data_IF_503241067615
#
_entry.id   IF_503241067615
#
_cell.length_a   1.000
_cell.length_b   1.000
_cell.length_c   1.000
_cell.angle_alpha   90.00
_cell.angle_beta   90.00
_cell.angle_gamma   90.00
#
_symmetry.space_group_name_H-M   'P 1'
#
loop_
_entity.id
_entity.type
_entity.pdbx_description
1 polymer ?
#
# COMPACT_ATOMS: atom_id res chain seq x y z
N UNK A 1 0.49 2.70 15.74
CA UNK A 1 1.26 1.82 14.58
C UNK A 1 2.35 2.55 14.78
N UNK A 2 3.97 2.88 15.19
CA UNK A 2 5.59 3.40 15.06
C UNK A 2 5.49 2.58 13.50
N UNK A 3 5.17 3.63 12.68
CA UNK A 3 5.68 3.83 11.42
C UNK A 3 7.28 3.87 10.90
N UNK A 4 7.54 4.54 11.56
CA UNK A 4 9.10 4.80 11.50
C UNK A 4 9.53 3.04 11.35
N UNK A 5 9.52 2.27 12.70
CA UNK A 5 10.11 0.98 12.97
C UNK A 5 9.76 -0.17 11.56
N UNK A 6 8.12 0.11 11.27
CA UNK A 6 7.84 -0.64 10.34
C UNK A 6 8.36 -0.56 9.13
N UNK A 7 8.53 0.61 8.51
CA UNK A 7 9.29 1.09 7.15
C UNK A 7 11.06 0.81 7.66
N UNK A 8 11.42 0.50 8.72
CA UNK A 8 12.88 0.23 8.98
C UNK A 8 13.04 -1.16 8.96
N UNK A 9 11.86 -1.82 9.24
CA UNK A 9 12.28 -3.19 9.56
C UNK A 9 12.71 -4.30 8.52
N UNK A 10 13.13 -5.48 8.60
CA UNK A 10 14.07 -6.25 7.95
C UNK A 10 13.95 -6.68 6.64
N UNK A 11 12.61 -6.06 6.13
CA UNK A 11 12.12 -6.14 4.54
C UNK A 11 12.36 -4.99 3.77
N UNK A 12 12.98 -4.00 4.81
CA UNK A 12 13.20 -2.65 4.01
C UNK A 12 14.93 -2.35 4.48
N UNK A 13 15.74 -3.82 4.88
CA UNK A 13 16.89 -3.29 5.37
C UNK A 13 17.92 -4.06 4.34
N UNK A 14 19.27 -4.14 4.18
CA UNK A 14 20.03 -4.66 3.63
C UNK A 14 20.37 -6.71 3.46
N UNK A 15 19.88 -7.10 5.07
CA UNK A 15 20.10 -8.16 5.20
C UNK A 15 18.59 -9.12 5.05
N UNK A 16 18.96 -9.86 4.84
CA UNK A 16 18.03 -10.84 5.01
C UNK A 16 18.06 -11.85 6.42
N UNK A 17 16.41 -11.78 7.07
CA UNK A 17 16.86 -13.05 8.36
C UNK A 17 17.00 -14.48 8.08
N UNK A 18 17.62 -14.85 9.14
CA UNK A 18 17.38 -16.51 8.82
C UNK A 18 15.96 -17.32 8.60
N UNK A 19 16.12 -17.90 7.66
CA UNK A 19 15.31 -18.59 7.07
C UNK A 19 14.02 -17.63 6.24
N UNK A 20 14.37 -16.65 5.66
CA UNK A 20 13.42 -15.55 5.09
C UNK A 20 12.84 -16.59 4.11
N UNK A 21 12.20 -16.33 3.48
CA UNK A 21 11.23 -16.49 2.26
C UNK A 21 11.00 -15.50 1.76
N UNK A 22 11.08 -14.16 1.17
CA UNK A 22 11.21 -12.78 0.64
C UNK A 22 10.00 -13.27 -0.87
N UNK A 23 8.77 -12.34 -0.89
CA UNK A 23 8.38 -12.14 -1.65
C UNK A 23 7.86 -10.89 -2.19
N UNK A 24 7.77 -10.36 -3.36
CA UNK A 24 7.86 -9.63 -3.91
C UNK A 24 6.53 -8.78 -3.06
N UNK A 25 5.55 -9.44 -2.97
CA UNK A 25 4.34 -8.66 -1.86
C UNK A 25 4.74 -8.41 -0.33
N UNK A 26 5.90 -9.13 -0.20
CA UNK A 26 6.43 -8.62 1.61
C UNK A 26 6.64 -7.04 1.55
N UNK A 27 7.61 -6.85 -0.05
CA UNK A 27 8.04 -5.71 0.41
C UNK A 27 6.70 -4.39 -0.23
N UNK A 28 5.96 -4.80 -1.54
CA UNK A 28 5.22 -3.61 -1.92
C UNK A 28 3.76 -3.51 -1.52
N UNK A 29 3.31 -4.29 -0.57
CA UNK A 29 2.09 -4.23 -0.49
C UNK A 29 1.97 -3.70 0.88
N UNK A 30 2.88 -3.95 2.26
CA UNK A 30 2.32 -2.22 3.11
C UNK A 30 3.13 -1.04 2.17
N UNK A 31 3.82 -0.79 1.49
CA UNK A 31 4.13 0.44 0.86
C UNK A 31 3.24 0.87 0.24
N UNK A 32 2.26 0.06 -0.53
CA UNK A 32 1.38 0.40 -1.44
C UNK A 32 0.19 0.92 -0.52
N UNK A 33 0.00 0.28 0.16
CA UNK A 33 -1.19 0.20 1.27
C UNK A 33 -1.13 1.75 2.16
N UNK A 34 -0.20 2.32 2.54
CA UNK A 34 0.45 3.56 3.10
C UNK A 34 0.18 4.51 2.27
N UNK A 35 0.44 4.30 1.04
CA UNK A 35 0.51 5.44 0.06
C UNK A 35 -0.22 5.47 -1.32
N UNK A 36 -1.53 4.75 -0.96
CA UNK A 36 -2.79 4.72 -1.58
C UNK A 36 -3.70 4.71 -0.91
N UNK A 37 -3.61 3.94 0.62
CA UNK A 37 -4.40 4.01 1.68
C UNK A 37 -5.67 2.32 0.88
N UNK A 38 -5.04 1.80 -0.03
CA UNK A 38 -5.92 0.66 -0.53
C UNK A 38 -6.29 -0.42 0.16
N UNK A 39 -7.00 -1.41 0.69
CA UNK A 39 -7.04 -2.49 1.36
C UNK A 39 -6.19 -3.99 0.56
N UNK A 40 -5.92 -4.45 1.43
CA UNK A 40 -5.06 -5.68 0.76
C UNK A 40 -5.78 -6.54 -0.49
N UNK A 41 -6.71 -6.88 -0.27
CA UNK A 41 -7.70 -7.35 -1.72
C UNK A 41 -8.01 -6.31 -2.89
N UNK A 42 -7.51 -5.42 -2.93
CA UNK A 42 -7.45 -4.19 -3.99
C UNK A 42 -6.29 -4.04 -4.41
N UNK A 43 -5.56 -4.28 -3.73
CA UNK A 43 -3.89 -4.33 -3.68
C UNK A 43 -3.25 -5.62 -4.29
N UNK A 44 -4.03 -6.58 -3.84
CA UNK A 44 -3.76 -8.15 -4.08
C UNK A 44 -4.60 -8.14 -5.63
N UNK A 45 -5.44 -7.73 -6.14
CA UNK A 45 -6.03 -7.63 -7.74
C UNK A 45 -5.46 -6.82 -8.54
N UNK A 46 -4.70 -5.64 -8.17
CA UNK A 46 -4.34 -4.78 -9.10
C UNK A 46 -3.07 -5.24 -10.02
N UNK A 47 -3.11 -4.69 -11.19
CA UNK A 47 -2.88 -5.79 -12.59
C UNK A 47 -2.32 -4.20 -13.26
N UNK A 48 -1.33 -4.37 -14.63
CA UNK A 48 -0.51 -3.31 -15.30
C UNK A 48 -1.43 -2.77 -16.04
N UNK A 49 -2.71 -3.63 -16.17
CA UNK A 49 -3.21 -2.70 -17.31
C UNK A 49 -4.27 -1.50 -16.03
N UNK A 50 -4.52 -1.47 -14.55
CA UNK A 50 -4.85 -0.63 -13.81
C UNK A 50 -4.20 0.03 -13.85
N UNK A 51 -2.94 0.37 -14.19
CA UNK A 51 -2.13 1.38 -14.58
C UNK A 51 -2.57 2.44 -15.52
N UNK A 52 -2.84 3.66 -15.47
CA UNK A 52 -3.06 4.88 -16.40
C UNK A 52 -2.34 6.01 -16.59
N UNK A 53 -2.36 6.84 -17.52
CA UNK A 53 -2.81 8.19 -17.47
C UNK A 53 -3.36 8.88 -17.84
N UNK A 54 -3.83 9.84 -16.21
CA UNK A 54 -5.15 10.87 -16.75
C UNK A 54 -4.62 12.01 -16.59
N UNK A 55 -5.06 12.99 -17.78
CA UNK A 55 -5.05 14.74 -17.26
C UNK A 55 -3.18 14.94 -16.64
N UNK A 56 -2.24 14.18 -17.46
CA UNK A 56 -0.81 13.71 -17.54
C UNK A 56 -0.50 13.33 -16.07
N UNK A 57 -1.50 12.96 -15.41
CA UNK A 57 -1.14 12.35 -13.91
C UNK A 57 -0.89 10.64 -14.45
N UNK A 58 0.08 10.09 -13.94
CA UNK A 58 0.19 8.48 -13.62
C UNK A 58 -0.57 8.26 -12.40
N UNK A 59 -1.87 7.43 -12.13
CA UNK A 59 -2.40 6.40 -11.02
C UNK A 59 -2.63 5.17 -11.22
N UNK A 60 -3.24 4.48 -10.13
CA UNK A 60 -3.72 3.16 -10.22
C UNK A 60 -5.25 3.07 -10.12
N UNK A 61 -6.04 2.54 -10.92
CA UNK A 61 -7.19 2.67 -10.49
C UNK A 61 -7.41 1.18 -9.61
N UNK A 62 -8.16 1.51 -8.61
CA UNK A 62 -8.66 0.32 -7.91
C UNK A 62 -10.37 0.27 -8.32
N UNK A 63 -10.24 -1.20 -8.49
CA UNK A 63 -11.86 -1.63 -8.35
C UNK A 63 -12.28 -2.29 -7.40
N UNK A 64 -13.54 -2.21 -7.19
CA UNK A 64 -13.79 -2.93 -5.62
C UNK A 64 -15.50 -3.70 -5.66
N UNK A 65 -15.90 -4.40 -4.68
CA UNK A 65 -17.09 -4.81 -4.44
C UNK A 65 -17.90 -4.74 -3.36
N UNK A 66 -18.63 -3.48 -3.96
CA UNK A 66 -19.65 -2.72 -3.50
C UNK A 66 -19.40 -1.96 -2.21
N UNK A 67 -18.70 -1.98 -1.10
CA UNK A 67 -18.40 -0.85 -0.15
C UNK A 67 -17.90 -0.10 -0.24
N UNK A 68 -16.72 -0.06 -0.97
CA UNK A 68 -16.27 1.05 -1.87
C UNK A 68 -16.63 1.46 -3.10
N UNK A 69 -16.57 3.06 -3.63
CA UNK A 69 -16.67 3.05 -4.94
C UNK A 69 -14.85 2.76 -5.51
N UNK A 70 -14.94 2.19 -6.52
CA UNK A 70 -13.86 2.33 -7.86
C UNK A 70 -13.48 3.71 -7.71
N UNK A 71 -11.88 3.93 -7.66
CA UNK A 71 -11.22 5.13 -7.94
C UNK A 71 -10.08 5.12 -8.74
N UNK A 72 -9.98 6.29 -9.01
CA UNK A 72 -8.34 6.25 -9.48
C UNK A 72 -7.33 7.22 -8.42
N UNK A 73 -6.11 6.61 -8.30
CA UNK A 73 -5.13 7.24 -7.30
C UNK A 73 -4.21 7.34 -7.85
N UNK A 74 -3.37 8.59 -7.40
CA UNK A 74 -2.72 9.36 -8.50
C UNK A 74 -1.07 7.95 -7.64
N UNK A 75 -0.38 7.94 -8.34
CA UNK A 75 1.19 7.58 -7.61
C UNK A 75 1.70 8.13 -7.22
N UNK A 76 2.49 8.38 -6.08
CA UNK A 76 3.18 9.27 -4.97
C UNK A 76 4.61 9.41 -5.27
N UNK A 77 5.08 10.00 -5.28
CA UNK A 77 6.64 10.24 -5.84
C UNK A 77 7.58 9.38 -5.06
N UNK A 78 7.18 8.98 -4.26
CA UNK A 78 8.10 7.80 -3.11
C UNK A 78 7.96 6.60 -3.50
N UNK A 79 6.79 6.62 -4.57
CA UNK A 79 6.77 4.86 -4.95
C UNK A 79 7.28 4.65 -6.25
N UNK A 80 7.82 6.00 -7.13
CA UNK A 80 8.77 6.10 -8.26
C UNK A 80 10.38 5.85 -7.37
N UNK A 81 10.94 6.58 -6.52
CA UNK A 81 11.56 6.84 -5.74
C UNK A 81 11.58 5.52 -4.92
N UNK A 82 11.09 4.39 -4.95
CA UNK A 82 11.07 3.11 -4.19
C UNK A 82 11.19 2.06 -5.38
N UNK A 83 11.42 2.54 -6.31
CA UNK A 83 12.05 1.74 -7.88
C UNK A 83 10.56 0.91 -8.26
N UNK A 84 9.15 1.54 -7.95
CA UNK A 84 8.20 1.00 -8.81
C UNK A 84 8.50 0.77 -10.62
N UNK A 85 9.36 1.97 -11.23
CA UNK A 85 9.20 1.82 -12.19
C UNK A 85 10.17 0.51 -12.97
N UNK A 86 11.36 -0.19 -11.93
CA UNK A 86 11.65 -1.34 -12.42
C UNK A 86 11.34 -2.52 -12.11
N UNK A 87 10.13 -2.21 -10.88
CA UNK A 87 9.34 -3.25 -10.50
C UNK A 87 8.47 -3.69 -12.02
N UNK A 88 7.63 -2.78 -12.31
CA UNK A 88 6.56 -2.64 -13.13
C UNK A 88 7.06 -3.97 -14.44
N UNK A 89 8.43 -2.99 -14.89
CA UNK A 89 8.95 -3.25 -16.13
C UNK A 89 9.29 -5.31 -15.60
N UNK A 90 10.18 -5.38 -14.46
CA UNK A 90 9.90 -6.85 -14.14
C UNK A 90 8.82 -7.89 -13.92
N UNK A 91 8.10 -7.05 -14.00
CA UNK A 91 6.51 -8.24 -13.88
C UNK A 91 6.04 -8.33 -15.35
N UNK A 92 6.49 -7.08 -16.07
CA UNK A 92 5.62 -7.67 -17.52
C UNK A 92 6.69 -8.69 -18.11
N UNK A 93 8.00 -8.75 -18.00
CA UNK A 93 9.51 -9.35 -18.18
C UNK A 93 9.17 -11.13 -17.57
N UNK A 94 8.55 -11.24 -16.67
CA UNK A 94 8.03 -12.18 -16.06
C UNK A 94 7.02 -13.15 -16.67
N UNK A 95 6.29 -12.33 -17.24
CA UNK A 95 4.96 -12.54 -18.00
C UNK A 95 3.58 -12.41 -17.54
N UNK A 96 3.93 -11.67 -16.25
CA UNK A 96 2.90 -11.64 -15.30
C UNK A 96 2.09 -10.46 -15.97
N UNK A 97 0.62 -10.13 -15.15
CA UNK A 97 -0.04 -9.09 -15.25
C UNK A 97 -0.38 -8.58 -13.99
N UNK A 98 -0.26 -9.30 -13.22
CA UNK A 98 -0.58 -9.13 -11.53
C UNK A 98 0.83 -8.34 -11.08
N UNK A 99 0.32 -7.47 -10.52
CA UNK A 99 1.51 -6.80 -9.71
C UNK A 99 1.70 -7.43 -8.33
N UNK A 100 0.97 -8.23 -7.94
CA UNK A 100 1.07 -9.15 -6.61
C UNK A 100 1.22 -10.63 -7.20
N UNK A 101 1.58 -10.82 -8.41
CA UNK A 101 1.74 -12.21 -8.63
C UNK A 101 2.13 -13.45 -7.94
N UNK A 102 3.21 -13.06 -6.70
CA UNK A 102 3.77 -13.93 -6.09
C UNK A 102 2.90 -13.94 -4.69
N UNK A 103 2.34 -13.27 -4.45
CA UNK A 103 0.83 -13.44 -3.34
C UNK A 103 -0.23 -14.15 -3.65
N UNK A 104 -0.49 -15.87 -2.71
CA UNK A 104 -1.77 -16.50 -3.11
C UNK A 104 -3.12 -16.08 -2.40
N UNK A 105 -3.97 -16.16 -3.47
CA UNK A 105 -5.05 -16.21 -2.95
C UNK A 105 -5.92 -17.68 -2.08
N UNK A 106 -7.02 -17.37 -1.15
CA UNK A 106 -7.40 -18.36 -0.57
C UNK A 106 -9.06 -17.77 -0.61
N UNK A 107 -9.64 -18.39 -1.37
CA UNK A 107 -10.72 -18.65 -1.54
C UNK A 107 -11.41 -17.12 -2.66
N UNK A 108 -10.55 -17.34 -3.48
CA UNK A 108 -10.36 -15.69 -4.54
C UNK A 108 -10.20 -14.09 -3.61
N UNK A 109 -9.76 -14.61 -1.86
CA UNK A 109 -8.88 -13.39 -1.26
C UNK A 109 -7.70 -14.01 -0.90
N UNK A 110 -7.11 -12.23 -0.94
CA UNK A 110 -5.94 -11.90 -0.81
C UNK A 110 -5.40 -11.53 0.97
N UNK A 111 -6.54 -11.31 1.69
CA UNK A 111 -6.08 -10.40 2.90
C UNK A 111 -5.89 -11.57 3.93
N UNK A 112 -6.33 -12.69 3.87
CA UNK A 112 -5.84 -13.80 4.82
C UNK A 112 -4.10 -14.14 4.82
N UNK A 113 -3.78 -14.33 3.32
CA UNK A 113 -2.43 -14.27 3.59
C UNK A 113 -1.48 -13.02 4.00
N UNK A 114 -2.09 -11.93 3.51
CA UNK A 114 -1.29 -10.99 4.23
C UNK A 114 -1.77 -10.74 5.45
N UNK A 115 -2.40 -10.90 5.85
CA UNK A 115 -2.38 -10.58 7.35
C UNK A 115 -1.80 -11.84 8.33
N UNK A 116 -1.82 -12.95 8.14
CA UNK A 116 -0.91 -14.00 8.96
C UNK A 116 0.65 -13.73 8.55
N UNK A 117 1.07 -12.80 7.31
CA UNK A 117 2.35 -12.56 7.14
C UNK A 117 2.52 -11.30 8.44
N UNK A 118 1.56 -10.43 8.23
CA UNK A 118 1.86 -9.22 8.63
C UNK A 118 1.69 -9.17 10.23
N UNK A 119 0.65 -9.72 10.87
CA UNK A 119 0.41 -9.87 12.04
C UNK A 119 0.68 -11.19 12.87
N UNK A 120 0.93 -12.20 12.20
CA UNK A 120 1.36 -13.44 12.54
C UNK A 120 -0.67 -14.42 13.15
N UNK A 121 -0.26 -15.30 13.44
CA UNK A 121 -1.22 -16.28 13.78
C UNK A 121 -1.04 -17.53 14.82
N UNK A 122 -1.73 -17.72 15.93
CA UNK A 122 -1.02 -18.27 17.19
C UNK A 122 0.26 -18.48 17.52
N UNK A 123 1.51 -19.06 17.52
CA UNK A 123 2.34 -19.20 17.94
C UNK A 123 3.09 -18.12 16.90
N UNK A 124 2.71 -18.37 15.36
CA UNK A 124 3.86 -17.88 14.23
C UNK A 124 3.73 -16.42 14.84
N UNK A 125 5.23 -15.92 14.53
CA UNK A 125 5.17 -14.46 14.84
C UNK A 125 5.19 -13.75 13.26
N UNK A 126 4.28 -12.94 13.30
CA UNK A 126 4.17 -11.75 11.76
C UNK A 126 5.34 -11.60 11.70
N UNK A 127 5.50 -10.10 10.69
CA UNK A 127 6.24 -9.37 10.43
C UNK A 127 6.24 -7.68 11.38
N UNK A 128 5.31 -7.61 12.21
CA UNK A 128 5.06 -6.98 13.55
C UNK A 128 5.53 -7.24 14.49
N UNK A 129 5.35 -8.39 14.69
CA UNK A 129 6.26 -9.01 15.87
C UNK A 129 8.09 -9.02 16.03
N UNK A 130 8.83 -9.56 14.33
CA UNK A 130 9.92 -9.80 13.82
C UNK A 130 10.30 -8.25 14.16
N UNK A 131 10.02 -7.40 14.00
CA UNK A 131 10.12 -5.66 14.27
C UNK A 131 9.74 -4.89 15.25
N UNK A 132 9.81 -5.73 16.20
CA UNK A 132 9.89 -5.69 17.42
C UNK A 132 8.22 -4.68 18.13
N UNK A 133 7.18 -5.06 17.25
CA UNK A 133 6.34 -4.31 17.22
C UNK A 133 5.32 -5.09 18.12
N UNK A 134 4.51 -4.41 18.41
CA UNK A 134 3.11 -5.02 19.52
C UNK A 134 2.17 -5.47 18.20
N UNK A 135 1.47 -6.47 17.86
CA UNK A 135 0.44 -6.98 17.30
C UNK A 135 -1.08 -6.53 17.76
N UNK A 136 -0.77 -6.12 18.92
CA UNK A 136 -2.37 -5.13 19.31
C UNK A 136 -1.97 -3.57 19.65
N UNK A 137 -3.17 -2.73 19.20
CA UNK A 137 -2.59 -1.63 19.54
C UNK A 137 -3.23 -1.00 20.97
N UNK A 138 -2.93 0.16 21.29
CA UNK A 138 -3.42 0.74 22.44
C UNK A 138 -5.18 0.60 23.38
N UNK A 139 -6.23 -0.05 22.56
CA UNK A 139 -7.06 -0.03 22.68
C UNK A 139 -7.46 -1.74 22.62
N UNK A 140 -6.38 -2.57 22.38
CA UNK A 140 -6.46 -4.03 22.60
C UNK A 140 -6.99 -4.61 21.27
N UNK A 141 -7.06 -3.81 19.99
CA UNK A 141 -7.46 -4.15 18.70
C UNK A 141 -5.92 -4.52 17.61
N UNK A 142 -6.22 -5.82 17.03
CA UNK A 142 -5.22 -6.22 16.09
C UNK A 142 -4.77 -5.65 15.34
N UNK A 143 -3.50 -5.09 14.92
CA UNK A 143 -2.91 -4.03 13.91
C UNK A 143 -2.72 -5.16 13.04
N UNK A 144 -3.11 -4.60 11.49
CA UNK A 144 -3.22 -5.16 10.64
C UNK A 144 -2.26 -4.17 9.64
N UNK A 145 -2.64 -4.61 8.65
CA UNK A 145 -2.26 -4.11 7.15
C UNK A 145 -3.19 -2.78 7.12
N UNK A 146 -4.06 -2.82 7.03
CA UNK A 146 -5.39 -1.95 7.36
C UNK A 146 -5.10 -0.74 8.31
N UNK A 147 -4.29 -0.75 8.88
CA UNK A 147 -4.09 0.26 9.54
C UNK A 147 -3.75 1.06 9.28
N UNK A 148 -2.32 0.47 7.97
CA UNK A 148 -1.78 1.59 7.43
C UNK A 148 -2.89 3.05 6.45
N UNK A 149 -3.93 2.36 6.06
CA UNK A 149 -5.02 3.01 5.50
C UNK A 149 -5.62 4.22 6.15
N UNK A 150 -5.83 3.92 7.20
CA UNK A 150 -6.11 4.76 8.72
C UNK A 150 -4.83 6.07 8.83
N UNK A 151 -3.61 5.85 8.77
CA UNK A 151 -2.46 6.85 8.62
C UNK A 151 -2.68 7.47 7.13
N UNK A 152 -3.16 7.22 5.92
CA UNK A 152 -3.13 7.75 4.85
C UNK A 152 -4.56 8.84 5.19
N UNK A 153 -5.37 7.99 5.52
CA UNK A 153 -6.77 8.96 5.84
C UNK A 153 -6.51 10.24 6.54
N UNK A 154 -5.76 10.01 7.87
CA UNK A 154 -5.37 10.92 8.54
C UNK A 154 -4.81 12.51 8.30
N UNK A 155 -3.76 12.06 7.05
CA UNK A 155 -2.85 12.58 6.38
C UNK A 155 -3.52 13.54 5.45
N UNK A 156 -3.96 12.77 4.39
CA UNK A 156 -4.84 13.27 3.31
C UNK A 156 -6.04 14.21 3.87
N UNK A 157 -6.67 14.30 4.98
CA UNK A 157 -7.68 15.03 5.50
C UNK A 157 -7.22 16.06 5.96
N UNK A 158 -5.95 16.17 6.17
CA UNK A 158 -4.97 17.52 6.53
C UNK A 158 -5.03 18.13 5.51
N UNK A 159 -4.18 17.36 4.56
CA UNK A 159 -4.04 18.37 3.00
C UNK A 159 -5.70 18.66 2.32
N UNK A 160 -6.77 17.87 2.40
CA UNK A 160 -7.75 18.16 1.71
C UNK A 160 -8.10 19.19 2.19
N UNK A 161 -7.81 19.69 3.63
CA UNK A 161 -9.08 21.06 4.30
C UNK A 161 -8.07 22.21 3.68
N UNK A 162 -6.36 21.97 4.01
CA UNK A 162 -6.15 22.87 3.35
C UNK A 162 -6.23 23.99 2.07
N UNK A 163 -6.61 22.14 1.44
CA UNK A 163 -6.49 22.57 -0.04
C UNK A 163 -8.42 23.20 -0.54
N UNK A 164 -9.54 22.92 0.70
CA UNK A 164 -10.39 23.50 0.09
C UNK A 164 -10.64 22.28 -0.37
N UNK A 165 -10.38 20.93 -0.66
CA UNK A 165 -10.84 19.96 -1.25
C UNK A 165 -11.60 18.54 -0.38
N UNK A 166 -12.18 18.70 0.17
CA UNK A 166 -12.80 17.43 0.83
C UNK A 166 -13.64 16.42 0.16
N UNK A 167 -14.04 16.91 -1.04
CA UNK A 167 -14.19 15.74 -2.01
C UNK A 167 -13.48 15.07 -2.70
N UNK A 168 -11.99 15.30 -2.95
CA UNK A 168 -11.16 14.65 -3.27
C UNK A 168 -10.56 13.93 -2.40
N UNK A 169 -10.39 14.05 -0.71
CA UNK A 169 -10.32 13.11 0.40
C UNK A 169 -11.63 12.00 0.29
N UNK A 170 -12.73 11.78 0.25
CA UNK A 170 -13.55 11.22 0.23
C UNK A 170 -13.55 10.38 -1.32
N UNK A 171 -12.88 10.70 -2.38
CA UNK A 171 -13.19 10.42 -3.48
C UNK A 171 -11.96 9.53 -3.47
N UNK A 172 -10.40 9.79 -2.86
CA UNK A 172 -9.53 9.02 -2.57
C UNK A 172 -9.57 7.64 -2.00
N UNK A 173 -10.28 7.76 -0.41
CA UNK A 173 -10.82 6.85 0.03
C UNK A 173 -12.09 5.52 -0.50
N UNK A 174 -12.27 5.76 -1.69
CA UNK A 174 -13.63 5.11 -2.31
C UNK A 174 -14.74 5.22 -1.32
N UNK A 175 -14.97 6.27 -0.56
CA UNK A 175 -15.90 6.55 0.09
C UNK A 175 -17.23 7.46 -0.09
N UNK A 176 -18.63 7.87 -0.03
CA UNK A 176 -19.75 8.67 -0.77
C UNK A 176 -19.30 9.34 0.33
N UNK A 177 -20.16 10.65 -0.52
CA UNK A 177 -20.58 11.68 0.13
C UNK A 177 -21.88 11.92 0.47
N UNK A 178 -22.62 12.20 1.35
CA UNK A 178 -23.75 12.32 1.56
C UNK A 178 -24.61 11.08 1.46
N UNK A 179 -24.08 10.25 1.16
CA UNK A 179 -24.76 8.57 0.95
C UNK A 179 -24.31 8.62 -0.51
N UNK A 180 -23.71 9.91 -1.45
CA UNK A 180 -23.64 9.81 -2.93
C UNK A 180 -22.33 9.45 -3.53
N UNK A 181 -22.51 8.87 -4.25
CA UNK A 181 -21.02 8.33 -5.24
C UNK A 181 -20.11 9.69 -5.00
N UNK A 182 -19.38 10.06 -5.52
CA UNK A 182 -18.65 10.89 -6.00
C UNK A 182 -18.13 11.15 -7.44
N UNK A 183 -18.06 12.02 -8.14
CA UNK A 183 -17.27 11.91 -9.15
C UNK A 183 -15.64 12.63 -9.33
N UNK A 184 -15.24 11.83 -10.07
CA UNK A 184 -13.73 11.96 -10.14
C UNK A 184 -13.55 13.10 -10.39
N UNK A 185 -12.53 13.66 -9.01
CA UNK A 185 -12.17 15.19 -9.13
C UNK A 185 -11.17 15.12 -9.93
N UNK A 186 -10.73 16.48 -10.60
CA UNK A 186 -9.50 16.26 -11.48
C UNK A 186 -7.92 15.55 -10.95
N UNK A 187 -7.35 14.89 -11.80
CA UNK A 187 -6.31 14.49 -11.56
C UNK A 187 -5.35 15.14 -10.45
N UNK A 188 -4.84 16.32 -11.12
CA UNK A 188 -3.81 16.91 -10.36
C UNK A 188 -4.56 17.64 -9.15
N UNK A 189 -5.49 17.79 -8.85
CA UNK A 189 -6.41 17.73 -7.24
C UNK A 189 -6.17 16.82 -6.21
N UNK A 190 -6.68 15.58 -7.03
CA UNK A 190 -6.06 14.39 -6.40
C UNK A 190 -4.71 13.97 -6.10
N UNK A 191 -4.06 14.61 -6.61
CA UNK A 191 -2.15 14.52 -7.17
C UNK A 191 -2.12 15.39 -5.84
N UNK A 192 -2.66 16.56 -5.63
CA UNK A 192 -2.13 17.65 -4.51
C UNK A 192 -2.59 17.03 -3.45
N UNK A 193 -3.75 16.53 -2.84
CA UNK A 193 -4.18 16.18 -1.86
C UNK A 193 -2.95 15.24 -1.48
N UNK A 194 -2.74 14.37 -2.48
CA UNK A 194 -1.88 12.99 -2.02
C UNK A 194 -0.69 13.03 -1.92
N UNK A 195 -0.17 14.28 -2.80
CA UNK A 195 1.87 14.28 -2.74
C UNK A 195 1.95 14.83 -0.86
N UNK A 196 0.98 15.49 -0.06
CA UNK A 196 1.57 15.69 1.30
C UNK A 196 1.62 14.19 2.23
N UNK A 197 1.22 13.37 1.85
CA UNK A 197 1.77 11.65 2.57
C UNK A 197 2.81 11.79 2.65
N UNK A 198 3.55 12.04 3.76
CA UNK A 198 5.23 11.94 4.69
C UNK A 198 5.61 10.77 4.17
N UNK A 199 6.76 10.90 3.31
CA UNK A 199 7.99 9.56 3.19
C UNK A 199 8.39 9.81 4.65
N UNK A 200 8.48 8.31 4.76
CA UNK A 200 8.99 7.93 6.11
C UNK A 200 9.88 7.25 6.28
N UNK A 201 10.61 6.42 5.19
CA UNK A 201 12.05 6.14 5.24
C UNK A 201 12.14 6.27 3.38
N UNK A 202 12.76 7.20 3.35
CA UNK A 202 13.49 7.86 1.67
C UNK A 202 14.01 6.77 1.13
N UNK A 203 14.62 5.73 1.97
CA UNK A 203 15.94 4.87 1.76
C UNK A 203 15.17 3.47 1.17
N UNK A 204 14.03 3.47 1.18
CA UNK A 204 13.12 2.15 0.68
C UNK A 204 13.48 1.88 -0.86
N UNK A 205 13.67 1.26 -1.60
CA UNK A 205 14.27 0.80 -2.84
C UNK A 205 14.02 -0.80 -2.93
N UNK A 206 13.37 -1.46 -4.29
CA UNK A 206 12.80 -2.43 -4.41
C UNK A 206 14.74 -3.37 -5.06
N UNK A 207 15.06 -2.80 -5.41
CA UNK A 207 16.62 -3.13 -5.78
C UNK A 207 17.18 -3.61 -4.81
N UNK A 208 17.23 -2.70 -3.82
CA UNK A 208 17.82 -3.00 -2.21
C UNK A 208 17.44 -4.40 -1.55
N UNK A 209 15.62 -4.52 -1.83
CA UNK A 209 15.34 -5.71 -0.97
C UNK A 209 15.49 -7.08 -1.75
N UNK A 210 15.66 -7.13 -3.42
CA UNK A 210 16.24 -8.14 -4.19
C UNK A 210 17.31 -8.52 -4.02
N UNK A 211 18.60 -7.45 -3.91
CA UNK A 211 20.06 -7.73 -3.38
C UNK A 211 20.33 -8.21 -1.90
N UNK A 212 19.40 -7.97 -1.09
CA UNK A 212 19.76 -8.23 0.57
C UNK A 212 20.30 -9.44 0.47
N UNK A 213 21.74 -9.55 1.21
CA UNK A 213 22.75 -10.60 1.47
C UNK A 213 21.75 -11.33 2.57
N UNK A 214 21.95 -12.91 2.40
CA UNK A 214 22.09 -13.88 3.96
C UNK A 214 22.71 -13.22 4.91
N UNK A 215 22.58 -13.39 5.84
CA UNK A 215 23.03 -14.01 7.10
C UNK A 215 23.52 -15.15 7.51
#
# INVERSE_FOLDING_TARGET
MELYTLFNGYIYGDEKQKREQPKHWHFWLPVLAYYTGAYSDEIGNLTLSDISKQEQVRGFTFHTHGKLQARFVPIHPALWHAGLQDYLHFVEQQGQTRLMFDLPAKSGRFSEKVRIWFSGEGERLGYLQKCGLPNVDQQGMKTAISSLRLNFEQQIHISAIQQGNKAAMFYLLGLKQDGQILTQPKSHQLKQVLTQVRVINPNIHWQRFTERHGQ
#
